data_IF_527831359827
#
_entry.id   IF_527831359827
#
_cell.length_a   1.000
_cell.length_b   1.000
_cell.length_c   1.000
_cell.angle_alpha   90.00
_cell.angle_beta   90.00
_cell.angle_gamma   90.00
#
_symmetry.space_group_name_H-M   'P 1'
#
loop_
_entity.id
_entity.type
_entity.pdbx_description
1 polymer ?
#
# COMPACT_ATOMS: atom_id res chain seq x y z
N UNK A 1 -3.09 4.49 -1.14
CA UNK A 1 -3.33 5.43 -1.95
C UNK A 1 -2.34 6.70 -2.46
N UNK A 2 -2.20 7.35 -1.36
CA UNK A 2 -1.10 8.34 -1.74
C UNK A 2 -0.13 8.69 -2.89
N UNK A 3 0.35 6.86 -2.33
CA UNK A 3 1.91 6.85 -3.23
C UNK A 3 1.54 6.41 -4.75
N UNK A 4 0.07 6.10 -4.98
CA UNK A 4 -0.25 6.04 -6.85
C UNK A 4 -0.82 7.27 -7.05
N UNK A 5 -1.05 7.23 -8.86
CA UNK A 5 -0.91 8.24 -9.44
C UNK A 5 -2.08 8.44 -10.30
N UNK A 6 -2.60 6.81 -10.61
CA UNK A 6 -3.29 6.35 -11.40
C UNK A 6 -4.33 6.00 -10.91
N UNK A 7 -5.83 5.48 -11.19
CA UNK A 7 -6.91 4.76 -10.92
C UNK A 7 -8.06 4.65 -11.59
N UNK A 8 -8.39 4.04 -11.81
CA UNK A 8 -9.91 2.88 -12.61
C UNK A 8 -11.36 3.71 -11.61
N UNK A 9 -11.96 4.73 -12.31
CA UNK A 9 -12.91 5.87 -12.27
C UNK A 9 -14.18 4.69 -12.40
N UNK A 10 -15.36 4.22 -12.22
CA UNK A 10 -16.33 3.57 -12.72
C UNK A 10 -17.75 3.90 -11.94
N UNK A 11 -18.74 3.94 -13.16
CA UNK A 11 -20.09 4.38 -12.61
C UNK A 11 -20.90 3.80 -13.69
N UNK A 12 -22.16 3.48 -13.34
CA UNK A 12 -22.75 3.77 -14.65
C UNK A 12 -22.94 4.75 -15.40
N UNK A 13 -23.02 4.14 -16.94
CA UNK A 13 -23.48 5.22 -17.80
C UNK A 13 -24.83 5.73 -18.18
N UNK A 14 -24.75 6.82 -19.04
CA UNK A 14 -26.17 7.52 -19.10
C UNK A 14 -27.08 6.39 -19.51
N UNK A 15 -26.89 5.24 -20.39
CA UNK A 15 -27.98 4.30 -20.87
C UNK A 15 -27.91 3.16 -19.86
N UNK A 16 -27.22 3.02 -18.18
CA UNK A 16 -26.54 1.67 -17.56
C UNK A 16 -26.26 0.87 -17.51
N UNK A 17 -25.17 1.00 -18.40
CA UNK A 17 -24.17 -0.06 -18.20
C UNK A 17 -22.87 0.44 -17.28
N UNK A 18 -22.49 -0.95 -16.61
CA UNK A 18 -21.21 -0.48 -15.58
C UNK A 18 -20.02 0.04 -16.63
N UNK A 19 -19.85 1.44 -16.70
CA UNK A 19 -18.29 1.70 -17.81
C UNK A 19 -17.41 2.29 -16.37
N UNK A 20 -16.22 2.07 -16.99
CA UNK A 20 -14.96 2.48 -16.51
C UNK A 20 -13.89 2.98 -16.87
N UNK A 21 -13.16 3.80 -16.60
CA UNK A 21 -12.18 4.75 -17.20
C UNK A 21 -10.71 4.84 -16.38
N UNK A 22 -9.87 5.82 -16.78
CA UNK A 22 -8.45 5.33 -16.39
C UNK A 22 -8.52 6.80 -15.93
N UNK A 23 -8.31 7.16 -15.08
CA UNK A 23 -8.45 8.47 -13.97
C UNK A 23 -7.04 8.75 -13.41
N UNK A 24 -6.52 10.24 -13.36
CA UNK A 24 -5.30 10.38 -12.52
C UNK A 24 -6.07 11.27 -11.33
N UNK A 25 -5.53 11.19 -10.50
CA UNK A 25 -5.81 12.01 -8.89
C UNK A 25 -4.98 12.54 -8.10
N UNK A 26 -5.81 13.36 -7.30
CA UNK A 26 -4.69 13.76 -6.03
C UNK A 26 -5.93 13.30 -4.75
N UNK A 27 -5.13 13.60 -4.05
CA UNK A 27 -6.21 13.13 -2.34
C UNK A 27 -6.24 14.47 -1.56
N UNK A 28 -7.29 14.71 -0.72
CA UNK A 28 -7.63 15.92 -0.04
C UNK A 28 -6.85 15.62 1.63
N UNK A 29 -6.64 16.11 2.34
CA UNK A 29 -6.35 15.99 3.52
C UNK A 29 -6.61 14.62 4.73
N UNK A 30 -7.75 14.12 4.17
CA UNK A 30 -8.68 12.79 4.67
C UNK A 30 -8.69 11.77 3.69
N UNK A 31 -7.61 11.76 2.55
CA UNK A 31 -7.93 10.72 1.77
C UNK A 31 -8.42 10.54 0.97
N UNK A 32 -9.77 11.40 0.78
CA UNK A 32 -10.55 11.79 -0.15
C UNK A 32 -10.14 11.96 -1.71
N UNK A 33 -10.77 10.83 -2.71
CA UNK A 33 -9.54 11.22 -3.64
C UNK A 33 -10.60 12.46 -4.78
N UNK A 34 -9.92 13.86 -5.53
CA UNK A 34 -10.16 13.83 -6.37
C UNK A 34 -9.48 13.49 -7.70
N UNK A 35 -10.33 14.13 -8.60
CA UNK A 35 -10.23 13.22 -10.38
C UNK A 35 -10.13 14.20 -11.43
N UNK A 36 -9.13 14.35 -12.08
CA UNK A 36 -9.90 15.19 -12.93
C UNK A 36 -10.43 14.66 -14.88
N UNK A 37 -11.83 15.11 -14.47
CA UNK A 37 -12.49 14.23 -15.64
C UNK A 37 -13.06 15.90 -16.78
N UNK A 38 -12.86 15.49 -17.78
CA UNK A 38 -14.02 16.40 -18.66
C UNK A 38 -15.29 15.82 -19.28
N UNK A 39 -16.30 16.59 -18.77
CA UNK A 39 -17.61 16.59 -19.03
C UNK A 39 -18.08 15.27 -18.38
N UNK A 40 -17.54 14.78 -17.46
CA UNK A 40 -18.48 13.60 -16.71
C UNK A 40 -19.65 13.00 -17.49
N UNK A 41 -20.92 14.31 -17.09
CA UNK A 41 -22.10 13.85 -17.57
C UNK A 41 -22.68 13.59 -18.48
N UNK A 42 -21.76 13.84 -19.87
CA UNK A 42 -21.94 13.31 -20.86
C UNK A 42 -21.94 11.59 -21.14
N UNK A 43 -21.15 11.37 -20.23
CA UNK A 43 -21.16 9.73 -20.14
C UNK A 43 -21.82 8.91 -19.08
N UNK A 44 -21.51 9.67 -17.63
CA UNK A 44 -21.90 8.79 -16.11
C UNK A 44 -23.14 9.87 -15.89
N UNK A 45 -24.10 8.92 -14.73
CA UNK A 45 -24.86 9.77 -13.74
C UNK A 45 -24.03 10.11 -13.08
N UNK A 46 -24.61 12.18 -13.06
CA UNK A 46 -23.28 12.16 -11.83
C UNK A 46 -24.31 12.29 -10.62
N UNK A 47 -23.57 12.31 -9.57
CA UNK A 47 -24.29 11.85 -8.31
C UNK A 47 -24.85 10.60 -7.72
N UNK A 48 -24.65 9.74 -9.18
CA UNK A 48 -24.87 8.03 -8.72
C UNK A 48 -23.97 7.37 -7.98
N UNK A 49 -24.08 6.96 -7.82
CA UNK A 49 -23.38 4.91 -7.05
C UNK A 49 -21.69 5.50 -7.79
N UNK A 50 -20.52 5.39 -7.44
CA UNK A 50 -19.54 5.18 -8.10
C UNK A 50 -18.28 4.42 -7.52
N UNK A 51 -17.44 4.07 -8.23
CA UNK A 51 -16.16 3.28 -7.20
C UNK A 51 -15.03 3.92 -7.69
N UNK A 52 -13.84 3.98 -7.67
CA UNK A 52 -12.26 4.30 -7.32
C UNK A 52 -11.37 3.51 -7.23
N UNK A 53 -10.94 2.64 -7.77
CA UNK A 53 -10.15 1.23 -7.57
C UNK A 53 -8.90 1.81 -8.00
N UNK A 54 -7.84 1.90 -7.19
CA UNK A 54 -5.96 2.23 -7.22
C UNK A 54 -6.05 0.83 -7.00
N UNK A 55 -4.29 1.16 -7.37
CA UNK A 55 -3.20 -0.44 -7.25
C UNK A 55 -1.81 0.07 -6.98
N UNK A 56 -1.07 -0.26 -6.16
CA UNK A 56 -0.30 -0.11 -5.98
C UNK A 56 0.80 -1.40 -5.75
N UNK A 57 1.87 -1.27 -6.90
CA UNK A 57 2.92 -2.47 -7.01
C UNK A 57 3.93 -2.21 -5.73
N UNK A 58 4.06 -3.46 -5.41
CA UNK A 58 4.96 -3.36 -3.79
C UNK A 58 6.30 -4.21 -4.85
N UNK A 59 7.73 -3.91 -5.30
CA UNK A 59 8.87 -3.95 -5.76
C UNK A 59 8.09 -5.35 -6.76
N UNK A 60 7.62 -5.21 -8.01
CA UNK A 60 7.00 -6.06 -9.00
C UNK A 60 6.53 -7.55 -8.23
N UNK A 61 6.61 -7.56 -6.79
CA UNK A 61 6.07 -9.17 -6.19
C UNK A 61 4.63 -9.06 -5.67
N UNK A 62 4.16 -8.30 -4.92
CA UNK A 62 2.91 -7.88 -4.60
C UNK A 62 2.04 -6.43 -4.88
N UNK A 63 0.62 -6.69 -5.25
CA UNK A 63 0.07 -5.43 -5.36
C UNK A 63 -1.22 -5.79 -4.72
N UNK A 64 -1.09 -4.79 -3.45
CA UNK A 64 -2.05 -4.31 -2.60
C UNK A 64 -3.16 -3.07 -3.54
N UNK A 65 -4.51 -3.34 -3.29
CA UNK A 65 -5.27 -2.67 -4.12
C UNK A 65 -6.15 -1.82 -3.01
N UNK A 66 -6.57 -0.64 -3.49
CA UNK A 66 -8.29 -0.20 -3.03
C UNK A 66 -9.27 -0.08 -3.92
N UNK A 67 -10.45 -0.41 -3.14
CA UNK A 67 -11.67 0.34 -3.90
C UNK A 67 -12.46 1.11 -3.37
N UNK A 68 -12.64 2.57 -3.52
CA UNK A 68 -13.56 3.29 -2.38
C UNK A 68 -14.80 3.29 -3.30
N UNK A 69 -15.63 3.31 -2.18
CA UNK A 69 -17.01 3.35 -3.01
C UNK A 69 -17.90 4.97 -2.50
N UNK A 70 -18.47 5.69 -2.93
CA UNK A 70 -19.33 6.15 -2.93
C UNK A 70 -20.01 7.33 -3.97
N UNK A 71 -19.84 9.04 -3.92
CA UNK A 71 -20.35 9.66 -5.08
C UNK A 71 -19.34 10.25 -5.33
N UNK A 72 -19.54 10.61 -6.93
CA UNK A 72 -18.72 11.83 -7.26
C UNK A 72 -19.53 13.05 -7.48
N UNK A 73 -18.77 14.13 -7.42
CA UNK A 73 -19.30 15.25 -7.01
C UNK A 73 -18.46 16.63 -7.64
N UNK A 74 -19.71 17.39 -7.70
CA UNK A 74 -18.18 18.97 -8.05
C UNK A 74 -18.50 19.36 -6.78
N UNK A 75 -17.38 20.23 -6.74
CA UNK A 75 -16.63 20.66 -5.70
C UNK A 75 -17.49 22.12 -5.02
N UNK A 76 -17.75 22.30 -4.65
CA UNK A 76 -18.93 24.03 -4.22
C UNK A 76 -17.47 24.87 -3.12
N UNK A 77 -16.67 23.65 -2.62
CA UNK A 77 -15.74 24.81 -1.38
C UNK A 77 -14.83 25.52 -2.04
N UNK A 78 -14.60 26.49 -2.52
CA UNK A 78 -13.05 27.28 -3.39
C UNK A 78 -11.76 26.80 -2.91
N UNK A 79 -11.92 27.16 -1.36
CA UNK A 79 -10.53 26.96 -0.81
C UNK A 79 -9.79 25.38 -0.60
N UNK A 80 -10.94 24.56 -1.00
CA UNK A 80 -10.19 23.11 -0.55
C UNK A 80 -9.91 22.43 -2.05
N UNK A 81 -10.70 22.95 -3.08
CA UNK A 81 -10.29 23.37 -4.68
C UNK A 81 -9.35 24.13 -4.72
N UNK A 82 -8.86 25.05 -4.31
CA UNK A 82 -7.93 25.88 -4.70
C UNK A 82 -6.65 25.16 -3.69
N UNK A 83 -6.81 24.15 -2.92
CA UNK A 83 -5.61 23.17 -2.16
C UNK A 83 -5.46 21.89 -3.09
N UNK A 84 -6.51 21.51 -3.68
CA UNK A 84 -6.32 20.53 -4.51
C UNK A 84 -5.54 20.84 -6.02
N UNK A 85 -5.99 21.29 -6.41
CA UNK A 85 -5.48 22.17 -7.64
C UNK A 85 -3.55 22.53 -7.47
N UNK A 86 -3.11 22.52 -6.16
CA UNK A 86 -1.66 23.17 -5.64
C UNK A 86 -0.91 21.79 -5.64
N UNK A 87 -1.60 20.65 -4.80
CA UNK A 87 -1.39 19.59 -4.67
C UNK A 87 -1.51 18.46 -6.56
N UNK A 88 -2.43 18.99 -7.21
CA UNK A 88 -2.36 18.49 -8.67
C UNK A 88 -1.06 19.26 -9.32
N UNK A 89 -0.36 20.36 -9.28
CA UNK A 89 0.20 20.86 -10.18
C UNK A 89 1.90 20.43 -9.34
N UNK A 90 1.43 20.51 -7.88
CA UNK A 90 3.04 19.93 -7.24
C UNK A 90 3.09 18.28 -7.83
N UNK A 91 2.17 17.51 -7.80
CA UNK A 91 2.21 16.42 -8.09
C UNK A 91 2.53 15.73 -9.67
N UNK A 92 2.12 16.62 -10.59
CA UNK A 92 1.93 16.35 -11.85
C UNK A 92 3.14 17.49 -13.16
N UNK A 93 3.35 18.25 -12.31
CA UNK A 93 3.63 19.92 -12.45
C UNK A 93 2.64 19.87 -13.88
N UNK A 94 1.46 20.08 -13.56
CA UNK A 94 0.52 20.18 -14.49
C UNK A 94 -0.56 21.53 -13.86
N UNK A 95 -0.76 22.80 -14.68
CA UNK A 95 -2.35 23.14 -14.61
C UNK A 95 -3.26 22.35 -14.38
N UNK A 96 -4.43 22.21 -13.56
CA UNK A 96 -5.67 22.07 -13.99
C UNK A 96 -7.06 23.09 -14.06
N UNK A 97 -7.57 23.24 -15.11
CA UNK A 97 -8.68 23.91 -14.75
C UNK A 97 -10.01 23.53 -13.83
N UNK A 98 -10.37 24.70 -13.26
CA UNK A 98 -11.66 24.38 -12.10
C UNK A 98 -12.85 23.37 -12.60
N UNK A 99 -13.08 23.69 -13.51
CA UNK A 99 -14.07 22.91 -13.38
C UNK A 99 -14.19 21.49 -14.17
N UNK A 100 -12.69 20.91 -14.57
CA UNK A 100 -12.35 20.15 -14.03
C UNK A 100 -12.02 18.90 -13.23
N UNK A 101 -12.30 19.45 -12.20
CA UNK A 101 -11.93 18.54 -10.92
C UNK A 101 -13.17 18.19 -9.87
N UNK A 102 -13.19 17.20 -9.39
CA UNK A 102 -14.34 16.01 -9.11
C UNK A 102 -14.26 15.00 -7.88
N UNK A 103 -14.45 15.19 -6.95
CA UNK A 103 -14.49 14.49 -5.34
C UNK A 103 -15.10 13.69 -5.59
N UNK A 104 -14.70 12.29 -5.16
CA UNK A 104 -15.49 11.00 -4.87
C UNK A 104 -15.26 11.45 -2.91
N UNK A 105 -16.54 11.32 -2.43
CA UNK A 105 -17.20 11.21 -1.47
C UNK A 105 -16.35 9.70 -0.74
N UNK A 106 -16.34 9.39 0.37
CA UNK A 106 -16.20 7.81 0.58
C UNK A 106 -16.96 7.20 1.62
N UNK A 107 -17.67 6.61 1.00
CA UNK A 107 -18.76 5.51 2.14
C UNK A 107 -18.39 4.45 2.96
N UNK A 108 -17.31 3.87 1.77
CA UNK A 108 -16.64 2.35 2.37
C UNK A 108 -15.88 2.35 1.27
N UNK A 109 -14.40 1.22 1.74
CA UNK A 109 -13.22 1.13 1.23
C UNK A 109 -12.95 -0.46 0.68
N UNK A 110 -13.11 -1.07 0.00
CA UNK A 110 -12.58 -2.57 0.13
C UNK A 110 -11.09 -2.60 0.14
N UNK A 111 -10.27 -3.26 0.77
CA UNK A 111 -8.81 -3.51 0.62
C UNK A 111 -8.70 -4.26 0.34
N UNK A 112 -7.57 -4.66 -0.79
CA UNK A 112 -7.12 -6.14 -0.87
C UNK A 112 -5.51 -5.96 -0.79
N UNK A 113 -5.19 -7.52 0.03
CA UNK A 113 -3.88 -7.42 0.19
C UNK A 113 -3.07 -7.62 -1.45
N UNK A 114 -3.41 -8.35 -1.87
CA UNK A 114 -3.09 -8.81 -3.70
C UNK A 114 -4.01 -9.56 -4.18
N UNK A 115 -3.86 -9.68 -5.68
CA UNK A 115 -4.63 -10.76 -6.32
C UNK A 115 -5.06 -11.85 -5.95
N UNK A 116 -6.35 -12.30 -6.19
CA UNK A 116 -6.86 -13.10 -6.16
C UNK A 116 -7.24 -13.63 -4.28
N UNK A 117 -7.58 -12.41 -3.53
CA UNK A 117 -7.57 -12.12 -2.43
C UNK A 117 -9.65 -11.71 -2.49
N UNK A 118 -10.11 -11.98 -1.19
CA UNK A 118 -11.54 -11.63 -0.93
C UNK A 118 -11.33 -10.09 -0.63
N UNK A 119 -10.27 -9.82 0.17
CA UNK A 119 -10.20 -8.60 0.79
C UNK A 119 -11.01 -8.32 2.22
N UNK A 120 -11.37 -7.18 2.77
CA UNK A 120 -11.42 -6.49 4.10
C UNK A 120 -12.37 -5.06 3.83
N UNK A 121 -13.50 -5.07 4.17
CA UNK A 121 -14.13 -3.80 4.51
C UNK A 121 -14.32 -3.22 5.08
N UNK A 122 -13.71 -1.77 5.17
CA UNK A 122 -13.39 -0.58 6.10
C UNK A 122 -14.26 -0.18 5.90
N UNK A 123 -15.00 0.93 7.13
CA UNK A 123 -16.35 1.92 7.06
C UNK A 123 -15.30 3.25 6.49
N UNK A 124 -16.14 4.51 6.14
CA UNK A 124 -15.76 5.71 6.09
C UNK A 124 -14.75 6.26 7.07
N UNK A 125 -15.08 5.79 8.33
CA UNK A 125 -14.92 6.34 9.23
C UNK A 125 -13.25 6.03 10.14
N UNK A 126 -13.14 4.43 9.64
CA UNK A 126 -11.98 4.12 9.78
C UNK A 126 -10.84 4.14 8.98
N UNK A 127 -11.26 4.33 7.47
CA UNK A 127 -10.17 5.33 6.64
C UNK A 127 -10.05 6.89 6.51
N UNK A 128 -11.44 7.44 6.77
CA UNK A 128 -10.68 9.03 7.17
C UNK A 128 -10.26 9.50 8.32
N UNK A 129 -9.75 8.23 9.57
CA UNK A 129 -8.68 8.76 11.01
C UNK A 129 -7.88 7.79 10.80
N UNK A 130 -7.81 6.90 9.70
CA UNK A 130 -6.53 6.70 9.18
C UNK A 130 -5.45 7.52 8.86
N UNK A 131 -4.28 7.42 9.46
CA UNK A 131 -2.42 7.68 9.02
C UNK A 131 -1.90 6.88 8.23
N UNK A 132 -1.29 8.01 6.93
CA UNK A 132 -0.68 6.79 6.11
C UNK A 132 0.61 6.81 6.56
N UNK A 133 1.09 5.38 6.06
CA UNK A 133 2.67 5.01 6.85
C UNK A 133 3.68 6.17 6.81
N UNK A 134 4.06 6.17 7.93
CA UNK A 134 5.48 7.15 8.37
C UNK A 134 6.44 6.56 7.21
N UNK A 135 7.12 5.13 7.21
CA UNK A 135 7.94 4.78 6.11
C UNK A 135 7.39 5.01 4.05
N UNK A 136 6.19 5.33 4.16
CA UNK A 136 5.71 5.11 2.63
C UNK A 136 6.26 4.84 1.56
N UNK A 137 7.23 6.88 1.84
CA UNK A 137 7.91 7.64 1.08
C UNK A 137 9.63 7.02 0.76
N UNK A 138 9.78 5.95 1.52
CA UNK A 138 11.34 5.33 1.92
C UNK A 138 11.12 3.97 1.75
N UNK A 139 9.87 3.17 2.18
CA UNK A 139 9.86 1.75 2.11
C UNK A 139 10.30 0.61 0.32
N UNK A 140 10.14 1.20 -0.25
CA UNK A 140 10.92 0.91 -1.72
C UNK A 140 12.02 0.40 -1.96
N UNK A 141 12.72 1.96 -1.49
CA UNK A 141 14.23 2.32 -1.38
C UNK A 141 15.15 1.18 -0.29
N UNK A 142 14.20 1.07 0.50
CA UNK A 142 14.54 0.22 1.63
C UNK A 142 14.95 -1.01 1.27
N UNK A 143 13.60 -1.41 1.02
CA UNK A 143 13.48 -2.84 0.61
C UNK A 143 14.64 -3.42 -0.86
N UNK A 144 14.71 -2.01 -1.63
CA UNK A 144 15.83 -2.48 -2.56
C UNK A 144 17.47 -2.70 -2.07
N UNK A 145 17.54 -1.57 -1.35
CA UNK A 145 19.31 -1.79 -0.61
C UNK A 145 19.03 -2.84 0.44
N UNK A 146 18.31 -3.64 0.94
CA UNK A 146 18.62 -4.77 1.75
C UNK A 146 18.22 -6.08 0.76
N UNK A 147 17.55 -6.26 -0.23
CA UNK A 147 17.58 -7.01 -1.17
C UNK A 147 18.64 -7.21 -2.38
N UNK A 148 19.42 -5.91 -1.75
CA UNK A 148 20.93 -6.02 -3.07
C UNK A 148 21.96 -5.84 -2.36
N UNK A 149 21.85 -5.34 -1.36
CA UNK A 149 23.86 -5.49 -0.46
C UNK A 149 23.06 -6.37 1.08
N UNK A 150 22.23 -6.61 1.38
CA UNK A 150 22.25 -7.34 2.74
C UNK A 150 21.82 -8.39 2.48
N UNK A 151 21.49 -9.26 1.58
CA UNK A 151 20.85 -10.68 1.41
C UNK A 151 21.06 -11.79 2.26
N UNK A 152 22.66 -12.18 2.85
CA UNK A 152 22.51 -12.59 4.12
C UNK A 152 21.66 -12.12 5.42
N UNK A 153 21.80 -11.18 5.55
CA UNK A 153 21.44 -10.67 7.02
C UNK A 153 19.72 -10.76 6.59
N UNK A 154 18.63 -10.53 5.53
CA UNK A 154 17.61 -10.78 4.89
C UNK A 154 17.55 -12.70 5.24
N UNK A 155 18.42 -13.69 4.77
CA UNK A 155 18.49 -14.70 5.01
C UNK A 155 18.64 -15.06 6.58
N UNK A 156 19.10 -14.50 7.54
CA UNK A 156 19.77 -14.69 9.05
C UNK A 156 17.94 -14.40 9.63
N UNK A 157 17.82 -13.47 8.93
CA UNK A 157 16.33 -13.20 9.62
C UNK A 157 15.00 -13.92 9.16
N UNK A 158 15.30 -14.45 8.25
CA UNK A 158 14.37 -15.32 7.67
C UNK A 158 14.19 -16.93 8.76
N UNK A 159 15.62 -17.46 8.92
CA UNK A 159 15.76 -18.90 9.80
C UNK A 159 15.58 -18.10 11.44
N UNK A 160 16.07 -17.22 11.65
CA UNK A 160 15.77 -17.33 13.16
C UNK A 160 14.51 -16.39 13.56
N UNK A 161 13.81 -15.38 12.67
CA UNK A 161 12.54 -15.19 13.35
C UNK A 161 11.38 -16.09 12.64
N UNK A 162 11.41 -17.03 11.77
CA UNK A 162 10.23 -17.70 10.85
C UNK A 162 10.73 -19.07 11.50
N UNK A 163 9.67 -19.74 11.98
CA UNK A 163 9.49 -21.44 11.73
C UNK A 163 8.95 -22.40 10.13
N UNK A 164 9.57 -22.07 9.40
CA UNK A 164 8.81 -22.37 8.09
C UNK A 164 8.17 -23.70 7.93
N UNK A 165 8.71 -24.77 8.15
CA UNK A 165 9.08 -26.09 8.75
C UNK A 165 8.69 -26.92 7.50
N UNK A 166 9.51 -26.37 6.25
CA UNK A 166 10.69 -26.79 4.84
C UNK A 166 11.58 -25.84 4.56
N UNK A 167 12.54 -26.40 3.50
CA UNK A 167 13.84 -25.91 3.38
C UNK A 167 13.57 -24.61 2.38
N UNK A 168 14.24 -23.71 3.26
CA UNK A 168 14.15 -22.31 2.10
C UNK A 168 15.06 -22.36 1.28
N UNK A 169 14.98 -22.45 0.07
CA UNK A 169 15.48 -22.01 -1.05
C UNK A 169 16.14 -20.54 -1.23
N UNK A 170 15.45 -19.74 -1.10
CA UNK A 170 15.36 -18.24 -0.98
C UNK A 170 14.81 -17.86 -0.52
N UNK A 171 14.82 -16.07 -0.07
CA UNK A 171 14.21 -14.97 0.43
C UNK A 171 14.28 -13.73 0.01
N UNK A 172 12.83 -13.00 0.20
CA UNK A 172 13.10 -11.68 0.03
C UNK A 172 12.17 -11.39 0.54
N UNK A 173 12.62 -9.61 1.05
CA UNK A 173 11.53 -8.62 1.61
C UNK A 173 11.38 -7.89 0.41
N UNK A 174 9.39 -7.57 1.16
CA UNK A 174 8.33 -7.46 0.05
C UNK A 174 7.97 -6.02 0.34
N UNK A 175 7.83 -5.53 1.36
CA UNK A 175 7.81 -4.51 1.80
C UNK A 175 8.23 -4.10 3.28
N UNK A 176 8.15 -2.61 3.79
CA UNK A 176 8.34 -2.27 5.60
C UNK A 176 7.45 -1.70 6.00
N UNK A 177 7.36 -1.26 6.35
CA UNK A 177 6.57 -0.39 7.03
C UNK A 177 6.38 0.45 8.90
N UNK A 178 5.15 0.92 9.35
CA UNK A 178 5.48 1.16 10.87
C UNK A 178 5.92 -0.03 11.88
N UNK A 179 5.45 -1.10 11.33
CA UNK A 179 5.06 -2.32 12.14
C UNK A 179 6.70 -3.09 11.45
N UNK A 180 6.80 -3.45 11.07
CA UNK A 180 7.74 -4.22 10.14
C UNK A 180 8.01 -4.49 8.60
N UNK A 181 8.09 -5.85 8.72
CA UNK A 181 8.15 -6.62 7.12
C UNK A 181 7.38 -7.21 6.75
N UNK A 182 7.79 -7.60 5.46
CA UNK A 182 7.29 -8.86 4.49
C UNK A 182 7.85 -9.67 4.08
N UNK A 183 8.69 -11.09 4.18
CA UNK A 183 9.43 -11.47 3.53
C UNK A 183 8.32 -12.67 2.20
N UNK A 184 9.36 -12.95 1.37
CA UNK A 184 8.92 -14.20 0.62
C UNK A 184 9.94 -15.04 0.46
N UNK A 185 9.20 -16.02 1.22
CA UNK A 185 10.38 -17.16 1.49
C UNK A 185 9.74 -18.69 0.26
N UNK A 186 10.76 -18.78 -0.54
CA UNK A 186 10.90 -19.54 -1.64
C UNK A 186 11.21 -20.82 -1.04
N UNK A 187 10.12 -21.94 -1.38
CA UNK A 187 10.50 -23.48 -1.05
C UNK A 187 10.70 -23.90 -2.80
N UNK A 188 11.42 -25.25 -3.02
CA UNK A 188 11.30 -26.21 -3.97
C UNK A 188 10.04 -26.02 -4.66
N UNK A 189 8.95 -26.07 -4.29
CA UNK A 189 7.28 -26.40 -4.43
C UNK A 189 6.30 -25.25 -4.45
N UNK A 190 7.03 -24.00 -3.81
CA UNK A 190 5.74 -22.92 -3.30
C UNK A 190 6.45 -21.90 -3.32
N UNK A 191 5.95 -20.38 -3.22
CA UNK A 191 6.06 -19.39 -2.27
C UNK A 191 4.95 -18.92 -1.28
N UNK A 192 5.90 -18.86 -0.34
CA UNK A 192 5.14 -18.41 1.06
C UNK A 192 5.55 -16.83 1.45
N UNK A 193 4.27 -16.24 1.98
CA UNK A 193 4.67 -14.72 2.51
C UNK A 193 4.88 -14.63 4.28
N UNK A 194 5.62 -14.53 4.43
CA UNK A 194 5.46 -14.21 6.49
C UNK A 194 5.50 -12.87 6.79
N UNK A 195 5.29 -12.66 7.73
CA UNK A 195 5.26 -10.93 8.32
C UNK A 195 5.99 -11.08 9.69
N UNK A 196 7.02 -10.10 9.61
CA UNK A 196 8.00 -10.29 10.56
C UNK A 196 8.12 -8.80 11.05
N UNK A 197 7.71 -8.26 12.41
CA UNK A 197 7.47 -7.47 13.71
C UNK A 197 8.81 -6.82 13.72
N UNK A 198 8.79 -5.41 13.80
CA UNK A 198 10.15 -5.23 14.62
C UNK A 198 9.39 -5.39 15.98
N UNK A 199 10.35 -5.02 16.97
CA UNK A 199 10.38 -5.27 18.52
C UNK A 199 9.67 -3.97 18.97
N UNK A 200 9.25 -3.11 18.58
CA UNK A 200 8.61 -1.61 18.63
C UNK A 200 8.37 -1.03 17.16
N UNK A 201 7.40 -0.38 17.34
CA UNK A 201 6.79 0.46 16.02
C UNK A 201 8.12 1.65 15.77
N UNK A 202 8.51 2.07 14.68
CA UNK A 202 9.42 3.07 14.02
C UNK A 202 8.53 3.92 13.26
N UNK A 203 9.05 5.10 13.99
CA UNK A 203 8.41 6.31 12.57
C UNK A 203 9.18 7.21 11.98
N UNK A 204 10.08 6.74 11.72
CA UNK A 204 11.47 7.48 10.30
C UNK A 204 12.13 6.04 10.30
N UNK A 205 13.01 6.62 8.53
CA UNK A 205 13.87 6.07 7.81
C UNK A 205 14.89 5.53 8.60
N UNK A 206 15.45 6.16 9.86
CA UNK A 206 16.39 5.94 10.92
C UNK A 206 16.29 4.82 11.35
N UNK A 207 15.11 4.76 12.67
CA UNK A 207 14.48 4.24 13.49
C UNK A 207 14.62 2.33 12.28
N UNK A 208 13.85 2.75 11.16
CA UNK A 208 13.64 1.24 10.43
C UNK A 208 15.00 0.65 10.35
N UNK A 209 15.76 1.62 9.77
CA UNK A 209 17.56 0.81 9.65
C UNK A 209 17.97 0.54 10.85
N UNK A 210 17.81 1.18 11.71
CA UNK A 210 18.31 0.62 12.95
C UNK A 210 17.29 -0.65 13.82
N UNK A 211 16.51 -0.38 13.77
CA UNK A 211 15.25 -2.17 13.92
C UNK A 211 16.30 -2.72 13.36
N UNK A 212 16.26 -3.17 11.64
CA UNK A 212 16.67 -4.09 10.82
C UNK A 212 18.02 -4.56 11.70
N UNK A 213 19.07 -3.48 11.50
CA UNK A 213 20.33 -3.79 11.85
C UNK A 213 20.88 -4.48 13.42
N UNK A 214 19.65 -3.99 14.46
CA UNK A 214 19.83 -4.70 15.20
C UNK A 214 19.43 -6.11 16.22
N UNK A 215 18.38 -6.19 14.92
CA UNK A 215 17.91 -7.61 14.74
C UNK A 215 18.67 -8.61 13.86
N UNK A 216 18.88 -7.92 12.67
CA UNK A 216 19.81 -8.81 12.06
C UNK A 216 21.18 -9.05 12.83
N UNK A 217 21.43 -8.15 13.89
CA UNK A 217 22.70 -8.45 14.91
C UNK A 217 22.51 -10.02 15.37
N UNK A 218 21.13 -10.10 15.85
CA UNK A 218 20.64 -10.82 16.80
C UNK A 218 20.35 -12.08 16.36
N UNK A 219 20.16 -11.90 15.20
CA UNK A 219 19.85 -13.08 14.09
C UNK A 219 21.55 -13.84 14.05
N UNK A 220 22.43 -12.67 13.73
CA UNK A 220 24.24 -13.52 13.80
C UNK A 220 24.51 -14.22 14.74
N UNK A 221 24.12 -13.46 16.19
CA UNK A 221 24.27 -13.83 17.98
C UNK A 221 23.83 -15.27 17.91
N UNK A 222 22.67 -15.49 17.54
CA UNK A 222 22.24 -16.87 17.29
C UNK A 222 22.45 -17.49 16.64
N UNK A 223 22.61 -17.71 15.47
CA UNK A 223 23.43 -18.76 14.20
C UNK A 223 24.48 -18.86 14.76
N UNK A 224 25.79 -18.32 15.60
CA UNK A 224 27.07 -18.35 15.88
C UNK A 224 26.36 -19.29 17.12
N UNK A 225 25.91 -19.32 17.86
CA UNK A 225 25.59 -19.83 18.94
C UNK A 225 26.28 -18.74 20.19
N UNK A 226 26.32 -17.79 20.42
CA UNK A 226 26.75 -16.31 21.07
C UNK A 226 25.45 -15.77 22.29
N UNK A 227 23.86 -15.82 21.13
CA UNK A 227 22.93 -15.79 22.05
C UNK A 227 22.05 -16.85 21.79
N UNK A 228 20.98 -17.26 23.39
CA UNK A 228 19.68 -18.04 23.14
C UNK A 228 18.53 -17.66 22.38
N UNK A 229 17.61 -18.32 21.40
CA UNK A 229 17.12 -17.85 20.85
C UNK A 229 15.73 -17.78 21.70
N UNK A 230 15.62 -17.09 22.72
CA UNK A 230 14.05 -16.87 23.54
C UNK A 230 13.79 -16.14 23.22
N UNK A 231 13.17 -16.51 21.91
CA UNK A 231 12.09 -15.41 21.09
C UNK A 231 10.88 -16.41 20.02
N UNK A 232 10.01 -15.80 19.93
CA UNK A 232 8.63 -16.66 19.92
C UNK A 232 8.40 -16.31 18.00
N UNK A 233 8.96 -17.32 17.49
CA UNK A 233 9.40 -17.76 15.92
C UNK A 233 7.77 -17.04 14.90
N UNK A 234 7.79 -16.81 14.02
CA UNK A 234 6.46 -16.54 13.22
C UNK A 234 6.83 -17.83 12.87
N UNK A 235 5.47 -18.57 12.88
CA UNK A 235 4.52 -19.55 12.08
C UNK A 235 3.52 -19.52 11.34
N UNK A 236 3.06 -18.24 11.44
CA UNK A 236 1.92 -17.94 10.55
C UNK A 236 2.66 -17.37 9.05
N UNK A 237 2.34 -18.63 7.84
CA UNK A 237 2.81 -18.80 6.54
C UNK A 237 1.39 -18.65 5.92
N UNK A 238 1.52 -17.39 4.86
CA UNK A 238 0.22 -17.52 3.68
C UNK A 238 1.01 -18.16 2.25
N UNK A 239 0.45 -18.91 1.87
CA UNK A 239 0.74 -19.42 0.51
C UNK A 239 0.24 -18.73 -0.39
N UNK A 240 1.21 -18.21 -1.37
CA UNK A 240 1.04 -17.50 -2.46
C UNK A 240 1.12 -18.25 -3.76
N UNK A 241 1.77 -18.97 -4.14
CA UNK A 241 2.03 -19.36 -5.11
C UNK A 241 2.12 -21.21 -5.44
#
# INVERSE_FOLDING_TARGET
MELSSTGTFSSLSTDGWPLAIGARFVVDARGSPAVCLNQPERIFTIDGLSSFHVQFEQTGSRTPQCTLLGSLSKLDDPFLLKTLRAKWEKKYAEEVGEDLIYLISVEKVLQIEDFKEDGIWVTSSEYLNAEPDPLRNFAEKIVDELNSKHVEDVRGLCNVYVEPGFQVADTRMVWVDRLGFDLFIYSEEAVFAARIPFPREVTDEKGAKSSFNSMSHLAWEIEKGYASPDLEKVKCLKRIR
#
